data_IF_965167651847
#
_entry.id   IF_965167651847
#
_cell.length_a   1.000
_cell.length_b   1.000
_cell.length_c   1.000
_cell.angle_alpha   90.00
_cell.angle_beta   90.00
_cell.angle_gamma   90.00
#
_symmetry.space_group_name_H-M   'P 1'
#
loop_
_entity.id
_entity.type
_entity.pdbx_description
1 polymer ?
#
# COMPACT_ATOMS: atom_id res chain seq x y z
N UNK A 1 -0.96 66.77 52.72
CA UNK A 1 -1.69 65.84 51.18
C UNK A 1 -0.93 65.88 50.22
N UNK A 2 0.15 65.02 49.74
CA UNK A 2 0.34 64.96 48.56
C UNK A 2 -0.01 63.71 47.65
N UNK A 3 -0.69 63.67 46.80
CA UNK A 3 -1.11 62.54 45.58
C UNK A 3 -0.27 63.06 44.86
N UNK A 4 0.76 61.98 44.44
CA UNK A 4 1.00 61.54 43.64
C UNK A 4 0.45 60.67 42.35
N UNK A 5 0.49 61.40 41.26
CA UNK A 5 0.11 60.84 40.10
C UNK A 5 1.27 59.36 39.44
N UNK A 6 0.68 58.62 39.14
CA UNK A 6 1.58 57.19 38.75
C UNK A 6 1.11 56.79 37.33
N UNK A 7 0.15 57.69 36.43
CA UNK A 7 -0.21 57.74 35.16
C UNK A 7 0.65 57.62 34.23
N UNK A 8 1.96 58.13 34.31
CA UNK A 8 2.65 58.24 33.05
C UNK A 8 3.61 56.91 32.64
N UNK A 9 4.41 56.04 33.43
CA UNK A 9 4.76 55.20 33.51
C UNK A 9 4.52 53.85 32.44
N UNK A 10 2.81 53.78 33.22
CA UNK A 10 2.23 52.35 32.87
C UNK A 10 1.87 52.61 30.94
N UNK A 11 2.01 53.77 30.73
CA UNK A 11 1.84 53.75 28.74
C UNK A 11 3.01 53.76 28.24
N UNK A 12 4.31 53.94 28.86
CA UNK A 12 5.20 53.69 28.38
C UNK A 12 6.12 52.06 28.03
N UNK A 13 5.39 51.50 28.75
CA UNK A 13 5.71 49.97 29.10
C UNK A 13 5.04 48.97 28.50
N UNK A 14 3.41 49.49 27.91
CA UNK A 14 2.99 48.49 27.01
C UNK A 14 2.75 49.05 25.53
N UNK A 15 3.89 50.26 24.91
CA UNK A 15 3.69 50.65 23.56
C UNK A 15 5.00 49.66 23.27
N UNK A 16 6.05 49.29 24.22
CA UNK A 16 7.04 48.68 23.55
C UNK A 16 7.09 46.71 23.66
N UNK A 17 5.90 46.33 24.50
CA UNK A 17 5.33 45.17 23.94
C UNK A 17 4.94 44.55 22.74
N UNK A 18 3.99 46.02 22.34
CA UNK A 18 3.51 46.07 21.15
C UNK A 18 4.21 45.96 19.73
N UNK A 19 5.26 46.33 20.00
CA UNK A 19 6.09 46.83 18.53
C UNK A 19 7.37 45.56 18.57
N UNK A 20 7.21 44.94 19.41
CA UNK A 20 7.91 44.07 19.19
C UNK A 20 7.36 42.24 18.93
N UNK A 21 6.16 42.29 19.11
CA UNK A 21 5.49 41.36 18.40
C UNK A 21 4.67 41.04 16.77
N UNK A 22 4.78 42.72 16.37
CA UNK A 22 4.99 42.09 14.74
C UNK A 22 6.30 41.72 14.04
N UNK A 23 7.47 42.12 14.48
CA UNK A 23 8.44 41.19 13.78
C UNK A 23 8.52 40.08 13.33
N UNK A 24 8.10 39.27 14.30
CA UNK A 24 8.17 37.22 14.14
C UNK A 24 7.08 36.79 13.43
N UNK A 25 6.43 37.55 12.83
CA UNK A 25 5.28 36.37 11.90
C UNK A 25 5.77 36.41 10.15
N UNK A 26 7.04 37.25 10.08
CA UNK A 26 7.31 37.15 8.19
C UNK A 26 8.50 36.31 8.07
N UNK A 27 8.11 35.21 8.73
CA UNK A 27 9.48 33.77 8.41
C UNK A 27 8.81 32.84 7.87
N UNK A 28 7.40 32.97 8.26
CA UNK A 28 6.74 31.24 7.44
C UNK A 28 5.99 30.94 6.75
N UNK A 29 6.38 32.29 5.58
CA UNK A 29 5.62 31.58 3.83
C UNK A 29 6.57 31.90 2.90
N UNK A 30 7.77 31.08 2.96
CA UNK A 30 8.33 30.67 1.62
C UNK A 30 8.85 29.46 1.66
N UNK A 31 7.85 28.33 1.34
CA UNK A 31 8.03 27.04 1.28
C UNK A 31 6.86 26.57 -0.10
N UNK A 32 6.27 27.61 -0.96
CA UNK A 32 6.15 27.18 -2.52
C UNK A 32 6.80 27.15 -3.35
N UNK A 33 7.16 26.10 -4.30
CA UNK A 33 7.37 25.98 -5.77
C UNK A 33 8.35 25.04 -6.21
N UNK A 34 9.57 25.26 -5.29
CA UNK A 34 10.30 23.83 -6.07
C UNK A 34 9.95 22.66 -5.96
N UNK A 35 9.70 22.40 -6.79
CA UNK A 35 9.26 20.56 -6.89
C UNK A 35 10.30 19.93 -6.30
N UNK A 36 10.21 18.52 -5.19
CA UNK A 36 11.17 17.77 -5.14
C UNK A 36 12.41 16.93 -6.09
N UNK A 37 13.60 16.65 -5.34
CA UNK A 37 14.22 15.99 -6.59
C UNK A 37 13.82 15.14 -6.99
N UNK A 38 13.27 14.15 -6.48
CA UNK A 38 12.66 13.21 -6.66
C UNK A 38 11.23 13.14 -7.70
N UNK A 39 10.66 14.76 -7.87
CA UNK A 39 9.91 15.20 -8.73
C UNK A 39 10.39 15.19 -10.19
N UNK A 40 11.72 15.89 -9.54
CA UNK A 40 12.48 16.46 -11.36
C UNK A 40 12.80 15.03 -11.76
N UNK A 41 13.51 14.32 -10.75
CA UNK A 41 13.75 12.87 -11.83
C UNK A 41 12.58 12.27 -12.38
N UNK A 42 11.36 12.17 -12.13
CA UNK A 42 9.98 11.69 -12.59
C UNK A 42 9.74 12.59 -14.12
N UNK A 43 10.14 13.99 -13.55
CA UNK A 43 9.70 14.67 -14.84
C UNK A 43 10.34 14.68 -15.89
N UNK A 44 12.18 14.18 -15.92
CA UNK A 44 12.75 13.94 -16.58
C UNK A 44 12.70 12.83 -17.27
N UNK A 45 12.66 11.62 -16.49
CA UNK A 45 12.88 10.64 -16.89
C UNK A 45 11.61 9.54 -17.35
N UNK A 46 10.46 9.39 -16.63
CA UNK A 46 9.53 9.00 -16.50
C UNK A 46 8.13 9.64 -17.54
N UNK A 47 7.80 10.51 -17.34
CA UNK A 47 6.62 11.20 -17.93
C UNK A 47 6.74 11.74 -19.33
N UNK A 48 7.92 11.44 -20.40
CA UNK A 48 7.60 11.28 -21.52
C UNK A 48 7.00 10.36 -22.24
N UNK A 49 6.64 9.71 -21.50
CA UNK A 49 6.36 8.16 -21.98
C UNK A 49 4.75 8.03 -20.94
N UNK A 50 5.18 8.12 -19.71
CA UNK A 50 4.02 8.04 -18.26
C UNK A 50 3.24 9.06 -18.05
N UNK A 51 2.69 10.39 -19.63
CA UNK A 51 2.01 11.03 -19.35
C UNK A 51 0.55 10.87 -19.06
N UNK A 52 -0.35 11.88 -18.78
CA UNK A 52 -1.80 11.89 -18.79
C UNK A 52 -2.04 11.37 -20.43
N UNK A 53 -1.46 11.88 -21.65
CA UNK A 53 -1.47 11.97 -22.95
C UNK A 53 -1.12 10.28 -23.68
N UNK A 54 -0.08 10.15 -23.06
CA UNK A 54 0.49 8.59 -23.74
C UNK A 54 -0.48 7.50 -23.09
N UNK A 55 0.08 7.85 -21.72
CA UNK A 55 -0.55 6.56 -20.92
C UNK A 55 0.21 5.21 -21.00
N UNK A 56 1.35 5.46 -21.23
CA UNK A 56 2.14 4.13 -22.07
C UNK A 56 2.06 2.95 -20.79
N UNK A 57 1.75 1.81 -21.44
CA UNK A 57 1.40 0.71 -20.20
C UNK A 57 0.81 0.97 -18.97
N UNK A 58 -0.30 1.75 -19.60
CA UNK A 58 -1.75 2.23 -18.44
C UNK A 58 -1.04 2.69 -17.15
N UNK A 59 -0.01 3.65 -17.73
CA UNK A 59 0.74 3.94 -16.23
C UNK A 59 0.52 5.88 -16.17
N UNK A 60 0.03 6.65 -15.53
CA UNK A 60 -0.02 8.44 -15.52
C UNK A 60 0.98 8.37 -14.32
N UNK A 61 1.95 9.28 -14.45
CA UNK A 61 2.89 9.19 -13.30
C UNK A 61 3.38 10.72 -13.31
N UNK A 62 2.59 11.87 -13.99
CA UNK A 62 2.61 13.39 -14.28
C UNK A 62 1.79 13.79 -13.66
N UNK A 63 0.20 13.47 -12.91
CA UNK A 63 -0.43 13.45 -11.86
C UNK A 63 -0.14 13.24 -10.63
N UNK A 64 0.77 12.42 -10.36
CA UNK A 64 0.87 11.15 -9.57
C UNK A 64 1.76 12.54 -8.36
N UNK A 65 1.31 12.02 -7.03
CA UNK A 65 2.17 13.08 -6.07
C UNK A 65 3.14 12.38 -5.48
N UNK A 66 4.47 12.18 -5.41
CA UNK A 66 5.53 11.10 -4.78
C UNK A 66 5.35 11.49 -3.36
N UNK A 67 5.62 13.18 -3.12
CA UNK A 67 5.72 13.62 -1.80
C UNK A 67 4.49 12.75 -0.64
N UNK A 68 3.51 12.14 -1.89
CA UNK A 68 2.25 11.44 -0.50
C UNK A 68 2.44 10.24 -1.45
N UNK A 69 3.25 9.42 -1.27
CA UNK A 69 3.06 7.49 -1.78
C UNK A 69 1.78 7.00 -1.43
N UNK A 70 1.40 7.31 -0.07
CA UNK A 70 0.53 6.70 0.64
C UNK A 70 -1.07 7.29 0.20
N UNK A 71 -1.58 8.01 -1.07
CA UNK A 71 -2.26 8.01 -2.13
C UNK A 71 -2.50 7.27 -3.07
N UNK A 72 -1.42 6.64 -3.53
CA UNK A 72 -1.25 5.67 -4.40
C UNK A 72 -0.32 4.58 -4.44
N UNK A 73 -0.31 3.57 -2.99
CA UNK A 73 0.83 2.97 -2.49
C UNK A 73 1.52 2.03 -3.50
N UNK A 74 -0.28 0.99 -3.97
CA UNK A 74 0.05 0.30 -4.90
C UNK A 74 1.32 0.45 -6.39
N UNK A 75 0.74 1.75 -6.79
CA UNK A 75 1.66 2.50 -8.01
C UNK A 75 2.95 2.92 -7.46
N UNK A 76 3.19 3.20 -6.69
CA UNK A 76 4.85 3.70 -6.23
C UNK A 76 5.39 2.43 -6.13
N UNK A 77 4.64 0.66 -5.41
CA UNK A 77 5.36 -0.43 -5.37
C UNK A 77 5.33 -0.89 -6.72
N UNK A 78 4.68 -1.10 -7.74
CA UNK A 78 5.03 -1.22 -9.30
C UNK A 78 6.09 -0.54 -9.90
N UNK A 79 6.31 1.32 -9.47
CA UNK A 79 7.53 1.68 -10.21
C UNK A 79 8.96 1.71 -8.77
N UNK A 80 8.46 1.41 -7.84
CA UNK A 80 9.88 0.82 -7.57
C UNK A 80 10.45 -0.49 -7.76
N UNK A 81 9.58 -1.66 -7.94
CA UNK A 81 10.06 -3.01 -8.53
C UNK A 81 10.71 -2.84 -9.60
N UNK A 82 9.97 -1.98 -10.55
CA UNK A 82 10.21 -1.59 -12.05
C UNK A 82 11.79 -0.74 -12.04
N UNK A 83 12.39 -0.01 -11.02
CA UNK A 83 13.28 0.70 -10.72
C UNK A 83 14.58 -0.43 -10.13
N UNK A 84 14.43 -1.09 -9.24
CA UNK A 84 14.86 -2.16 -8.89
C UNK A 84 15.30 -2.83 -9.56
N UNK A 85 14.62 -3.43 -10.38
CA UNK A 85 14.62 -4.58 -11.55
C UNK A 85 15.38 -3.84 -12.80
N UNK A 86 15.53 -2.40 -12.60
CA UNK A 86 16.48 -1.84 -13.89
C UNK A 86 15.64 -1.34 -15.30
N UNK A 87 14.24 -2.81 -15.22
CA UNK A 87 13.25 -2.18 -16.46
C UNK A 87 12.83 -1.23 -16.87
N UNK A 88 13.09 0.05 -16.24
CA UNK A 88 12.80 1.16 -16.40
C UNK A 88 13.70 2.37 -15.94
N UNK A 89 13.95 3.23 -16.73
CA UNK A 89 13.46 3.30 -18.06
C UNK A 89 14.25 2.41 -18.38
N UNK A 90 13.59 1.98 -20.22
CA UNK A 90 13.53 0.69 -21.05
C UNK A 90 15.04 0.95 -21.81
N UNK A 91 15.64 0.51 -22.25
CA UNK A 91 17.16 0.38 -23.33
C UNK A 91 17.04 1.58 -24.35
N UNK A 92 17.55 2.83 -24.58
CA UNK A 92 17.51 3.15 -25.79
C UNK A 92 17.09 5.12 -25.41
N UNK A 93 16.54 5.04 -24.00
CA UNK A 93 15.88 6.27 -23.78
C UNK A 93 17.06 6.73 -22.50
N UNK A 94 16.83 8.17 -22.52
CA UNK A 94 17.53 8.99 -21.40
C UNK A 94 17.58 8.19 -20.00
N UNK A 95 18.19 7.99 -18.96
CA UNK A 95 17.97 7.29 -17.87
C UNK A 95 18.91 7.87 -16.61
N UNK A 96 18.34 8.15 -14.98
CA UNK A 96 19.41 8.55 -14.14
C UNK A 96 20.53 7.83 -14.30
N UNK A 97 21.75 8.31 -13.49
CA UNK A 97 23.20 7.98 -13.25
C UNK A 97 22.74 6.94 -12.17
N UNK A 98 23.52 6.06 -11.69
CA UNK A 98 23.49 5.16 -10.46
C UNK A 98 23.23 6.26 -9.67
N UNK A 99 23.88 6.70 -8.85
CA UNK A 99 23.73 7.77 -7.96
C UNK A 99 21.88 8.52 -7.52
N UNK A 100 21.82 8.77 -8.73
CA UNK A 100 19.82 8.94 -9.06
C UNK A 100 19.14 8.09 -9.10
N UNK A 101 19.36 6.72 -9.40
CA UNK A 101 18.64 5.48 -9.56
C UNK A 101 18.37 5.11 -8.11
N UNK A 102 19.88 4.61 -7.68
CA UNK A 102 19.61 5.07 -5.87
C UNK A 102 18.98 5.69 -4.73
N UNK A 103 18.86 6.81 -5.21
CA UNK A 103 18.14 7.57 -4.52
C UNK A 103 16.89 7.84 -4.77
N UNK A 104 16.01 7.55 -6.00
CA UNK A 104 14.73 7.17 -6.19
C UNK A 104 14.53 6.29 -5.61
N UNK A 105 14.93 5.25 -5.85
CA UNK A 105 14.79 3.63 -4.80
C UNK A 105 14.87 3.64 -3.28
N UNK A 106 15.73 4.33 -2.49
CA UNK A 106 15.86 4.69 -1.19
C UNK A 106 14.45 5.32 -0.75
N UNK A 107 14.44 6.23 -1.54
CA UNK A 107 13.10 7.31 -0.99
C UNK A 107 11.90 6.40 -1.41
N UNK A 108 11.39 5.88 -2.28
CA UNK A 108 10.39 5.06 -2.23
C UNK A 108 10.61 3.80 -1.21
N UNK A 109 11.38 2.84 -1.30
CA UNK A 109 11.21 2.25 -0.24
C UNK A 109 11.08 2.69 1.29
N UNK A 110 11.52 4.16 1.63
CA UNK A 110 11.86 4.33 2.72
C UNK A 110 10.09 5.26 3.40
N UNK A 111 9.79 5.65 1.89
CA UNK A 111 8.37 6.33 2.04
C UNK A 111 7.33 5.61 1.95
N UNK A 112 7.44 4.36 1.27
CA UNK A 112 6.23 3.03 1.38
C UNK A 112 6.39 2.47 2.73
N UNK A 113 7.23 2.14 3.13
CA UNK A 113 7.72 1.21 4.22
C UNK A 113 6.89 2.51 5.84
N UNK A 114 7.39 3.48 5.59
CA UNK A 114 6.85 4.22 6.64
C UNK A 114 5.51 4.31 6.95
N UNK A 115 4.86 4.84 5.24
CA UNK A 115 3.56 4.40 5.33
C UNK A 115 2.30 3.17 5.69
N UNK A 116 3.23 2.12 5.08
CA UNK A 116 2.70 0.62 5.66
C UNK A 116 2.95 0.13 7.38
N UNK A 117 4.25 1.50 7.83
CA UNK A 117 4.19 0.69 8.91
C UNK A 117 3.23 1.68 10.15
N UNK A 118 2.47 3.10 9.45
CA UNK A 118 1.49 3.67 10.02
C UNK A 118 0.29 3.29 9.69
N UNK A 119 -0.15 2.13 8.87
CA UNK A 119 -1.20 1.70 8.57
C UNK A 119 -1.24 0.08 8.49
N UNK A 120 -0.87 -0.65 9.46
CA UNK A 120 -0.35 -1.74 8.99
C UNK A 120 -1.26 -2.90 8.63
N UNK A 121 -1.40 -3.26 7.52
CA UNK A 121 -2.62 -4.35 6.95
C UNK A 121 -2.25 -5.66 6.60
N UNK A 122 -2.05 -6.41 7.77
CA UNK A 122 -1.57 -8.08 7.37
C UNK A 122 -2.19 -9.05 5.80
N UNK A 123 -2.78 -8.47 5.25
CA UNK A 123 -3.50 -8.91 4.33
C UNK A 123 -4.53 -9.57 4.64
N UNK A 124 -5.52 -9.67 5.91
CA UNK A 124 -6.50 -10.24 6.24
C UNK A 124 -7.41 -10.60 5.46
N UNK A 125 -8.16 -11.11 5.31
CA UNK A 125 -9.16 -11.60 4.16
C UNK A 125 -10.34 -11.41 5.40
N UNK A 126 -11.30 -10.64 4.86
CA UNK A 126 -12.76 -10.53 5.58
C UNK A 126 -13.07 -11.87 5.61
N UNK A 127 -13.64 -11.67 7.20
CA UNK A 127 -14.13 -12.64 7.74
C UNK A 127 -14.25 -14.20 7.71
N UNK A 128 -14.61 -14.55 5.87
CA UNK A 128 -14.64 -16.22 5.93
C UNK A 128 -14.23 -16.54 4.52
N UNK A 129 -12.82 -17.23 5.14
CA UNK A 129 -12.31 -18.10 3.69
C UNK A 129 -13.33 -19.37 3.49
N UNK A 130 -13.14 -19.66 2.20
CA UNK A 130 -12.89 -20.99 2.42
C UNK A 130 -12.32 -22.21 2.62
N UNK A 131 -11.62 -22.92 2.94
CA UNK A 131 -10.36 -23.58 2.33
C UNK A 131 -9.84 -24.00 1.45
N UNK A 132 -8.54 -23.80 0.98
CA UNK A 132 -7.94 -24.85 -0.06
C UNK A 132 -8.22 -25.90 -0.12
N UNK A 133 -8.01 -26.97 -1.26
CA UNK A 133 -8.23 -28.45 -1.14
C UNK A 133 -6.98 -28.87 0.14
N UNK A 134 -5.95 -28.37 -0.45
CA UNK A 134 -4.45 -28.56 0.62
C UNK A 134 -4.82 -28.49 2.30
N UNK A 135 -5.90 -27.20 2.55
CA UNK A 135 -6.29 -27.03 3.94
C UNK A 135 -6.95 -27.77 4.32
N UNK A 136 -8.02 -28.18 3.10
CA UNK A 136 -9.32 -29.17 3.68
C UNK A 136 -8.82 -31.24 3.97
N UNK A 137 -8.35 -31.08 2.72
CA UNK A 137 -7.47 -32.45 3.09
C UNK A 137 -6.63 -32.41 4.40
N UNK A 138 -6.03 -31.33 5.13
CA UNK A 138 -4.96 -30.82 6.36
C UNK A 138 -6.66 -31.17 7.68
N UNK A 139 -7.53 -30.47 7.18
CA UNK A 139 -8.60 -30.78 8.02
C UNK A 139 -9.23 -31.61 8.21
N UNK A 140 -9.44 -32.49 7.53
CA UNK A 140 -10.08 -33.49 7.73
C UNK A 140 -9.16 -34.80 8.27
N UNK A 141 -7.85 -35.18 7.58
CA UNK A 141 -7.01 -35.84 8.30
C UNK A 141 -6.74 -35.29 9.78
N UNK A 142 -6.59 -34.40 10.63
CA UNK A 142 -6.18 -33.91 11.40
C UNK A 142 -7.55 -33.75 12.49
N UNK A 143 -8.97 -33.54 12.11
CA UNK A 143 -10.15 -34.00 12.86
C UNK A 143 -10.70 -35.36 12.87
N UNK A 144 -10.62 -36.57 11.80
CA UNK A 144 -10.99 -37.80 11.79
C UNK A 144 -10.13 -38.68 11.29
N UNK A 145 -8.68 -38.47 11.55
CA UNK A 145 -7.42 -39.25 10.94
C UNK A 145 -8.15 -40.26 9.61
N UNK A 146 -8.56 -39.33 8.46
CA UNK A 146 -8.74 -39.97 7.49
C UNK A 146 -8.06 -39.09 6.74
N UNK A 147 -7.12 -40.10 5.66
CA UNK A 147 -6.58 -39.80 4.48
C UNK A 147 -7.01 -39.65 3.07
N UNK A 148 -7.98 -37.76 2.90
CA UNK A 148 -8.77 -38.54 1.19
C UNK A 148 -8.10 -38.01 -0.05
N UNK A 149 -8.94 -37.79 -0.81
CA UNK A 149 -8.13 -37.61 -2.26
C UNK A 149 -8.95 -36.06 -2.23
N UNK A 150 -8.25 -34.97 -1.83
CA UNK A 150 -9.59 -33.98 -1.81
C UNK A 150 -9.46 -33.17 -3.31
N UNK A 151 -8.39 -33.59 -4.13
CA UNK A 151 -8.09 -33.41 -5.68
C UNK A 151 -9.25 -33.73 -6.42
N UNK A 152 -9.42 -35.19 -6.12
CA UNK A 152 -10.76 -35.99 -6.80
C UNK A 152 -12.82 -35.29 -6.14
N UNK A 153 -12.29 -34.51 -4.82
CA UNK A 153 -14.02 -34.58 -4.19
C UNK A 153 -14.06 -32.74 -4.67
N UNK A 154 -12.89 -32.02 -4.49
CA UNK A 154 -13.12 -30.27 -5.22
C UNK A 154 -12.27 -30.09 -6.28
N UNK A 155 -13.27 -29.07 -6.88
CA UNK A 155 -12.49 -28.15 -7.79
C UNK A 155 -11.28 -27.50 -7.35
N UNK A 156 -10.84 -27.07 -8.58
CA UNK A 156 -9.06 -26.72 -8.61
C UNK A 156 -9.42 -25.27 -7.68
N UNK A 157 -8.19 -24.50 -6.62
CA UNK A 157 -8.40 -23.86 -5.95
C UNK A 157 -7.42 -22.54 -7.32
N UNK A 158 -8.11 -21.47 -7.76
CA UNK A 158 -7.96 -20.30 -8.10
C UNK A 158 -6.38 -19.67 -7.51
N UNK A 159 -5.39 -19.55 -8.30
CA UNK A 159 -4.06 -19.14 -7.77
C UNK A 159 -3.91 -17.60 -8.40
N UNK A 160 -3.59 -16.83 -7.04
CA UNK A 160 -3.03 -15.08 -7.51
C UNK A 160 -1.86 -15.08 -7.06
N UNK A 161 -0.79 -14.15 -7.65
CA UNK A 161 0.29 -14.14 -7.30
C UNK A 161 1.79 -15.35 -7.11
N UNK A 162 1.45 -16.77 -7.25
CA UNK A 162 1.67 -17.74 -7.19
C UNK A 162 1.18 -18.69 -5.74
N UNK A 163 -0.25 -18.05 -5.00
CA UNK A 163 -0.49 -18.42 -3.99
C UNK A 163 -1.91 -18.88 -4.49
N UNK A 164 -2.33 -20.50 -3.89
CA UNK A 164 -3.59 -20.67 -3.49
C UNK A 164 -4.84 -20.21 -2.84
N UNK A 165 -4.32 -19.59 -1.86
CA UNK A 165 -5.46 -18.94 -1.11
C UNK A 165 -5.42 -17.75 -0.97
N UNK A 166 -5.23 -16.85 -1.99
CA UNK A 166 -5.59 -15.57 -2.57
C UNK A 166 -7.08 -14.79 -2.70
N UNK A 167 -7.22 -16.47 -3.44
CA UNK A 167 -8.88 -16.45 -4.44
C UNK A 167 -9.97 -16.62 -3.87
N UNK A 168 -9.89 -16.99 -2.71
CA UNK A 168 -10.92 -18.16 -2.16
C UNK A 168 -12.38 -17.45 -1.31
N UNK A 169 -12.47 -16.26 -1.54
CA UNK A 169 -13.38 -15.22 -1.06
C UNK A 169 -15.05 -15.71 -1.38
N UNK A 170 -15.32 -16.60 -2.71
CA UNK A 170 -16.83 -16.94 -2.66
C UNK A 170 -17.16 -18.61 -2.73
N UNK A 171 -18.10 -18.70 -2.16
CA UNK A 171 -19.06 -20.16 -2.49
C UNK A 171 -20.11 -20.23 -3.75
N UNK A 172 -20.04 -20.18 -4.92
CA UNK A 172 -20.87 -20.33 -6.09
C UNK A 172 -21.57 -21.94 -5.52
N UNK A 173 -22.82 -21.87 -5.84
CA UNK A 173 -24.18 -22.67 -5.78
C UNK A 173 -23.12 -24.17 -6.50
N UNK A 174 -22.59 -24.27 -7.00
CA UNK A 174 -22.09 -25.38 -7.30
C UNK A 174 -20.45 -26.05 -6.76
N UNK A 175 -20.18 -25.14 -6.08
CA UNK A 175 -19.15 -25.52 -5.02
C UNK A 175 -19.08 -25.59 -3.76
N UNK A 176 -20.64 -25.18 -3.34
CA UNK A 176 -21.39 -25.91 -2.26
C UNK A 176 -21.69 -27.05 -2.50
N UNK A 177 -22.46 -27.34 -3.41
CA UNK A 177 -22.75 -28.96 -3.65
C UNK A 177 -21.81 -29.91 -4.25
N UNK A 178 -20.51 -29.37 -4.55
CA UNK A 178 -19.12 -30.07 -4.35
C UNK A 178 -18.58 -30.52 -2.91
N UNK A 179 -18.84 -29.45 -2.11
CA UNK A 179 -18.66 -29.74 -0.34
C UNK A 179 -19.29 -30.68 0.22
N UNK A 180 -20.88 -30.44 -0.18
CA UNK A 180 -21.71 -31.44 0.50
C UNK A 180 -21.58 -32.77 -0.06
N UNK A 181 -21.40 -32.93 -1.17
CA UNK A 181 -21.10 -34.22 -1.44
C UNK A 181 -19.82 -34.93 -1.05
N UNK A 182 -18.87 -33.91 -1.01
CA UNK A 182 -17.41 -34.57 -0.39
C UNK A 182 -17.82 -34.66 0.95
N UNK A 183 -18.47 -34.01 1.90
CA UNK A 183 -18.66 -34.13 3.19
C UNK A 183 -19.87 -35.56 3.75
N UNK A 184 -20.52 -35.87 2.37
CA UNK A 184 -20.95 -36.97 2.43
C UNK A 184 -20.12 -37.84 2.37
N UNK A 185 -19.22 -38.33 1.19
CA UNK A 185 -18.59 -39.60 0.85
C UNK A 185 -17.63 -39.52 2.39
N UNK A 186 -16.93 -38.55 3.42
CA UNK A 186 -16.32 -38.55 4.44
C UNK A 186 -16.89 -38.80 5.37
N UNK A 187 -18.06 -38.64 5.87
CA UNK A 187 -19.16 -38.83 6.84
C UNK A 187 -19.17 -40.69 6.93
N UNK A 188 -19.54 -40.55 5.21
CA UNK A 188 -19.49 -42.41 5.06
C UNK A 188 -18.27 -43.12 5.40
N UNK A 189 -16.70 -42.77 4.98
CA UNK A 189 -15.97 -43.12 5.71
C UNK A 189 -15.84 -42.95 6.89
N UNK A 190 -15.96 -42.18 7.71
CA UNK A 190 -15.72 -41.85 9.02
C UNK A 190 -16.73 -42.77 9.55
N UNK A 191 -17.54 -43.09 9.86
CA UNK A 191 -18.29 -44.00 9.83
C UNK A 191 -18.47 -45.54 9.96
N UNK A 192 -17.91 -45.92 8.61
CA UNK A 192 -17.57 -47.01 7.92
C UNK A 192 -19.21 -47.97 7.56
N UNK A 193 -19.77 -46.72 7.11
CA UNK A 193 -21.19 -47.18 6.56
C UNK A 193 -21.00 -47.50 5.40
N UNK A 194 -20.92 -48.71 4.93
CA UNK A 194 -21.48 -49.82 3.45
C UNK A 194 -22.91 -48.81 3.06
N UNK A 195 -22.59 -48.77 1.98
CA UNK A 195 -24.08 -48.34 1.42
C UNK A 195 -24.36 -49.57 0.38
#
# INVERSE_FOLDING_TARGET
MLKRSVTPVLYRLTGLLILGGVLTLSAQQQQSGAASPQRAVINQYCVSCHSDKLKTGGLVLENLNIDNVGQNPEVWEKVLHKLNSRYMPPPGVPKPDEKGYQSMVTYLETSLDKWAASKPNPGRTASMRRLTRTEYHNAIRDLLGLDIDAVQMLPSDESSFGFDNTMVEALSPTLLERYLTAARKIARLALGSTL
#
